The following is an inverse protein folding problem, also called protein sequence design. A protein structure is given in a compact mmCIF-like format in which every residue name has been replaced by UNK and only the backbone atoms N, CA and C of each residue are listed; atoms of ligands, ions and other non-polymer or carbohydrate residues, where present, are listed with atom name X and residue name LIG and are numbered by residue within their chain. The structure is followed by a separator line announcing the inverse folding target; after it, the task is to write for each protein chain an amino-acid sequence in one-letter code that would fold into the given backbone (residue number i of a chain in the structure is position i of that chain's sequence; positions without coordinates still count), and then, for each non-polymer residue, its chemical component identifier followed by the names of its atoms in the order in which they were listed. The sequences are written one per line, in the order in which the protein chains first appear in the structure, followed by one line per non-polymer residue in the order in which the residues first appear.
data_IF_853374637820
#
_entry.id   IF_853374637820
#
_cell.length_a   1.000
_cell.length_b   1.000
_cell.length_c   1.000
_cell.angle_alpha   90.00
_cell.angle_beta   90.00
_cell.angle_gamma   90.00
#
_symmetry.space_group_name_H-M   'P 1'
#
loop_
_entity.id
_entity.type
_entity.pdbx_description
1 polymer ?
#
# COMPACT_ATOMS: atom_id res chain seq x y z
N UNK A 1 -2.52 -1.23 -32.91
CA UNK A 1 -2.28 -1.22 -31.26
C UNK A 1 -3.24 -0.26 -30.55
N UNK A 2 -4.10 0.50 -31.37
CA UNK A 2 -5.48 1.14 -30.27
C UNK A 2 -6.20 0.18 -29.94
N UNK A 3 -6.84 -1.09 -30.99
CA UNK A 3 -7.13 -2.44 -30.04
C UNK A 3 -6.98 -3.51 -29.30
N UNK A 4 -5.52 -3.07 -28.96
CA UNK A 4 -4.92 -4.14 -28.22
C UNK A 4 -4.35 -3.25 -26.98
N UNK A 5 -4.45 -1.90 -26.82
CA UNK A 5 -4.25 -1.60 -25.82
C UNK A 5 -5.42 -1.34 -24.91
N UNK A 6 -6.53 -1.44 -25.66
CA UNK A 6 -8.33 -1.66 -25.19
C UNK A 6 -8.28 -2.71 -24.15
N UNK A 7 -8.25 -4.12 -24.86
CA UNK A 7 -7.93 -5.35 -24.92
C UNK A 7 -7.44 -5.30 -23.34
N UNK A 8 -6.02 -4.88 -23.36
CA UNK A 8 -5.24 -5.44 -22.39
C UNK A 8 -6.32 -4.24 -20.91
N UNK A 9 -6.26 -2.71 -21.51
CA UNK A 9 -7.22 -2.33 -20.59
C UNK A 9 -8.35 -2.78 -19.87
N UNK A 10 -8.81 -3.54 -20.29
CA UNK A 10 -10.22 -4.35 -20.46
C UNK A 10 -9.74 -5.53 -19.17
N UNK A 11 -8.52 -6.48 -19.58
CA UNK A 11 -8.14 -7.06 -18.67
C UNK A 11 -7.53 -6.73 -17.45
N UNK A 12 -7.16 -5.91 -17.47
CA UNK A 12 -6.47 -5.29 -16.39
C UNK A 12 -7.64 -4.21 -15.25
N UNK A 13 -9.02 -4.20 -15.82
CA UNK A 13 -10.11 -3.63 -15.34
C UNK A 13 -10.74 -4.93 -14.57
N UNK A 14 -10.47 -5.62 -15.04
CA UNK A 14 -11.57 -7.24 -15.06
C UNK A 14 -10.19 -8.02 -13.90
N UNK A 15 -9.19 -7.59 -13.96
CA UNK A 15 -8.70 -8.37 -12.52
C UNK A 15 -8.35 -7.98 -11.66
N UNK A 16 -8.87 -6.49 -11.64
CA UNK A 16 -8.86 -5.12 -10.29
C UNK A 16 -10.22 -6.05 -9.58
N UNK A 17 -11.10 -5.92 -10.42
CA UNK A 17 -12.72 -5.97 -10.06
C UNK A 17 -12.15 -7.95 -9.04
N UNK A 18 -12.03 -8.33 -9.63
CA UNK A 18 -11.59 -9.95 -9.33
C UNK A 18 -10.96 -9.46 -7.88
N UNK A 19 -9.85 -9.05 -7.91
CA UNK A 19 -9.05 -8.68 -6.73
C UNK A 19 -9.92 -8.10 -5.62
N UNK A 20 -10.82 -7.11 -5.76
CA UNK A 20 -11.96 -6.56 -4.80
C UNK A 20 -12.84 -7.60 -4.54
N UNK A 21 -13.46 -8.32 -4.87
CA UNK A 21 -14.50 -9.19 -4.56
C UNK A 21 -13.41 -10.03 -3.84
N UNK A 22 -12.02 -10.40 -4.08
CA UNK A 22 -11.79 -11.68 -3.13
C UNK A 22 -11.54 -10.92 -2.13
N UNK A 23 -11.09 -9.81 -1.77
CA UNK A 23 -10.69 -9.17 -0.98
C UNK A 23 -12.09 -9.38 0.21
N UNK A 24 -13.57 -8.81 -0.57
CA UNK A 24 -14.58 -9.36 0.76
C UNK A 24 -14.67 -10.29 0.57
N UNK A 25 -14.94 -11.45 0.35
CA UNK A 25 -14.83 -12.63 0.24
C UNK A 25 -13.90 -13.02 1.37
N UNK A 26 -13.04 -12.84 1.99
CA UNK A 26 -11.96 -12.92 2.29
C UNK A 26 -12.39 -12.57 3.89
N UNK A 27 -12.49 -10.76 4.02
CA UNK A 27 -13.10 -9.99 5.17
C UNK A 27 -14.31 -10.86 5.92
N UNK A 28 -15.23 -11.55 4.67
CA UNK A 28 -16.08 -11.83 5.39
C UNK A 28 -15.88 -13.42 5.96
N UNK A 29 -15.00 -14.06 5.41
CA UNK A 29 -14.78 -15.38 5.93
C UNK A 29 -14.39 -15.03 7.12
N UNK A 30 -13.26 -13.88 7.27
CA UNK A 30 -13.09 -13.90 8.89
C UNK A 30 -13.63 -12.99 9.45
N UNK A 31 -14.64 -12.62 9.42
CA UNK A 31 -15.39 -12.08 9.95
C UNK A 31 -15.53 -10.76 10.80
N UNK A 32 -14.51 -9.86 10.27
CA UNK A 32 -14.13 -8.45 10.35
C UNK A 32 -14.90 -7.59 9.49
N UNK A 33 -16.10 -8.07 8.51
CA UNK A 33 -17.23 -7.32 7.99
C UNK A 33 -17.96 -7.35 9.63
N UNK A 34 -18.41 -7.70 10.83
CA UNK A 34 -18.94 -7.87 11.49
C UNK A 34 -18.00 -7.02 13.00
N UNK A 35 -18.52 -5.86 12.91
CA UNK A 35 -18.32 -4.85 13.96
C UNK A 35 -18.39 -5.89 15.58
N UNK A 36 -17.41 -5.46 15.98
CA UNK A 36 -16.77 -6.35 17.33
C UNK A 36 -18.00 -5.35 18.33
N UNK A 37 -18.86 -6.12 19.16
CA UNK A 37 -19.61 -5.29 20.19
C UNK A 37 -18.89 -4.16 21.17
N UNK A 38 -19.03 -3.48 21.20
CA UNK A 38 -18.74 -2.34 22.30
C UNK A 38 -18.85 -2.35 23.51
N UNK A 39 -18.58 -3.34 24.44
CA UNK A 39 -18.66 -3.77 25.59
C UNK A 39 -18.37 -2.30 25.88
N UNK A 40 -19.81 -1.31 26.80
CA UNK A 40 -20.03 -0.16 27.19
C UNK A 40 -20.04 -0.60 28.59
N UNK A 41 -18.26 -0.54 29.22
CA UNK A 41 -19.08 -0.26 30.49
C UNK A 41 -19.00 0.76 31.24
N UNK A 42 -20.18 0.69 31.40
CA UNK A 42 -20.88 1.92 32.24
C UNK A 42 -20.08 1.66 33.41
N UNK A 43 -19.10 2.57 33.79
CA UNK A 43 -18.59 2.91 34.35
C UNK A 43 -19.15 3.31 35.97
N UNK A 44 -19.95 2.36 36.67
CA UNK A 44 -19.78 2.89 38.22
C UNK A 44 -18.53 2.43 38.90
N UNK A 45 -17.87 3.52 39.31
CA UNK A 45 -17.06 3.40 40.35
C UNK A 45 -16.62 2.76 41.24
N UNK A 46 -14.98 2.23 41.09
CA UNK A 46 -14.09 2.75 42.20
C UNK A 46 -12.76 1.97 41.75
N UNK A 47 -11.91 3.02 42.68
CA UNK A 47 -10.33 3.07 42.39
C UNK A 47 -9.47 1.81 43.11
N UNK A 48 -9.05 0.77 42.64
CA UNK A 48 -7.97 0.18 42.53
C UNK A 48 -6.09 0.53 42.20
N UNK A 49 -5.09 0.83 42.24
CA UNK A 49 -3.63 0.69 41.90
C UNK A 49 -3.86 -0.83 41.61
N UNK A 50 -3.26 -1.09 40.35
CA UNK A 50 -2.24 -1.74 40.00
C UNK A 50 -0.73 -1.11 39.29
N UNK A 51 0.30 -1.18 39.96
CA UNK A 51 1.30 -0.91 39.35
C UNK A 51 1.49 -1.79 38.29
N UNK A 52 2.01 -1.64 36.90
CA UNK A 52 2.39 -2.44 36.04
C UNK A 52 4.20 -1.86 36.46
N UNK A 53 4.93 -2.67 37.30
CA UNK A 53 6.03 -3.27 37.64
C UNK A 53 6.51 -3.11 36.14
N UNK A 54 7.70 -1.73 35.21
CA UNK A 54 8.62 -2.44 34.82
C UNK A 54 9.60 -3.41 35.33
N UNK A 55 9.18 -4.58 35.00
CA UNK A 55 10.51 -5.95 34.92
C UNK A 55 11.32 -5.35 33.88
N UNK A 56 12.40 -4.97 34.04
CA UNK A 56 13.57 -5.27 32.47
C UNK A 56 13.60 -6.80 33.10
N UNK A 57 13.46 -7.54 32.38
CA UNK A 57 14.00 -9.09 31.86
C UNK A 57 15.39 -8.52 31.22
N UNK A 58 16.42 -9.33 31.88
CA UNK A 58 17.85 -9.59 31.01
C UNK A 58 17.54 -10.05 29.98
N UNK A 59 16.75 -10.77 29.26
CA UNK A 59 16.71 -11.37 27.94
C UNK A 59 16.37 -10.71 26.89
N UNK A 60 16.13 -9.13 27.16
CA UNK A 60 15.72 -8.33 26.01
C UNK A 60 17.21 -8.27 24.72
N UNK A 61 18.15 -8.39 25.30
CA UNK A 61 19.60 -8.16 24.64
C UNK A 61 19.92 -9.49 23.71
N UNK A 62 19.99 -10.68 24.59
CA UNK A 62 19.55 -12.25 23.33
C UNK A 62 19.14 -12.18 22.66
N UNK A 63 17.44 -11.37 22.53
CA UNK A 63 16.64 -11.62 21.53
C UNK A 63 16.28 -10.45 20.38
N UNK A 64 17.37 -9.54 20.52
CA UNK A 64 17.73 -8.50 19.71
C UNK A 64 19.05 -8.68 18.89
N UNK A 65 20.06 -9.33 19.72
CA UNK A 65 21.01 -10.30 18.44
C UNK A 65 21.08 -10.90 17.88
N UNK A 66 19.59 -12.63 18.40
CA UNK A 66 19.36 -13.26 17.41
C UNK A 66 18.17 -12.98 16.50
N UNK A 67 17.77 -11.56 16.34
CA UNK A 67 16.61 -11.12 15.70
C UNK A 67 17.56 -10.14 14.53
N UNK A 68 18.28 -9.48 15.26
CA UNK A 68 19.89 -8.96 13.78
C UNK A 68 20.91 -10.13 13.67
N UNK A 69 20.74 -11.37 14.01
CA UNK A 69 21.45 -12.35 13.23
C UNK A 69 20.53 -13.15 11.78
N UNK A 70 18.97 -12.99 12.39
CA UNK A 70 18.18 -13.61 11.53
C UNK A 70 17.73 -12.70 10.13
N UNK A 71 17.67 -11.07 10.43
CA UNK A 71 17.86 -10.33 9.75
C UNK A 71 18.99 -10.17 8.29
N UNK A 72 20.24 -10.61 8.37
CA UNK A 72 21.46 -11.01 8.27
C UNK A 72 21.37 -12.17 7.62
N UNK A 73 20.58 -13.19 7.74
CA UNK A 73 21.06 -14.87 7.20
C UNK A 73 19.76 -14.37 6.13
N UNK A 74 18.42 -14.05 6.83
CA UNK A 74 17.54 -13.84 5.26
C UNK A 74 17.96 -12.37 5.03
N UNK A 75 18.96 -12.20 3.99
CA UNK A 75 19.06 -10.77 3.22
C UNK A 75 18.25 -10.27 2.83
N UNK A 76 17.90 -9.05 3.03
CA UNK A 76 17.11 -7.92 2.99
C UNK A 76 15.83 -8.03 1.54
N UNK A 77 15.41 -9.13 1.32
CA UNK A 77 14.41 -9.31 0.37
C UNK A 77 12.80 -8.44 1.10
N UNK A 78 13.02 -7.02 1.10
CA UNK A 78 12.28 -6.29 1.10
C UNK A 78 11.41 -6.14 -0.09
N UNK A 79 10.93 -6.87 -0.60
CA UNK A 79 9.87 -7.40 -1.78
C UNK A 79 8.90 -6.01 -1.60
N UNK A 80 8.64 -5.60 -1.01
CA UNK A 80 7.24 -4.47 -0.64
C UNK A 80 8.31 -3.03 -0.63
N UNK A 81 9.87 -2.92 -0.59
CA UNK A 81 10.90 -1.70 -0.66
C UNK A 81 11.03 -1.98 -2.17
N UNK A 82 11.34 -2.76 -2.60
CA UNK A 82 11.87 -2.58 -4.19
C UNK A 82 10.71 -2.74 -5.03
N UNK A 83 9.47 -2.91 -4.69
CA UNK A 83 7.74 -2.86 -5.45
C UNK A 83 7.55 -1.18 -5.01
N UNK A 84 8.36 -0.90 -3.70
CA UNK A 84 7.69 0.59 -3.46
C UNK A 84 8.50 1.93 -4.45
N UNK A 85 9.97 1.05 -4.62
CA UNK A 85 10.76 2.01 -5.12
C UNK A 85 10.90 2.27 -6.66
N UNK A 86 10.19 1.01 -7.49
CA UNK A 86 9.84 0.90 -8.50
C UNK A 86 8.34 1.59 -8.88
N UNK A 87 7.21 1.71 -8.49
CA UNK A 87 6.46 2.18 -8.57
C UNK A 87 6.38 3.61 -8.49
N UNK A 88 7.34 4.03 -7.70
CA UNK A 88 7.74 5.31 -7.42
C UNK A 88 8.66 5.74 -8.46
N UNK A 89 9.37 5.08 -8.70
CA UNK A 89 10.22 5.81 -10.02
C UNK A 89 9.42 5.31 -11.28
N UNK A 90 8.36 4.56 -11.21
CA UNK A 90 7.27 4.63 -12.36
C UNK A 90 6.49 5.78 -12.34
N UNK A 91 5.84 5.80 -11.33
CA UNK A 91 5.27 7.31 -10.97
C UNK A 91 5.86 8.61 -11.29
N UNK A 92 7.24 8.67 -10.77
CA UNK A 92 7.42 10.03 -11.56
C UNK A 92 8.03 10.11 -12.88
N UNK A 93 8.22 9.28 -13.54
CA UNK A 93 8.41 8.78 -14.78
C UNK A 93 7.01 9.31 -15.87
N UNK A 94 6.11 8.33 -15.19
CA UNK A 94 4.79 8.98 -15.70
C UNK A 94 4.10 10.32 -15.79
N UNK A 95 4.46 10.67 -14.48
CA UNK A 95 3.69 11.95 -13.99
C UNK A 95 4.51 13.30 -14.99
N UNK A 96 6.15 13.21 -15.11
CA UNK A 96 6.59 14.33 -15.80
C UNK A 96 6.44 13.98 -17.62
N UNK A 97 6.00 12.74 -18.01
CA UNK A 97 5.60 12.38 -19.40
C UNK A 97 4.53 12.99 -19.75
N UNK A 98 3.16 13.03 -18.55
CA UNK A 98 1.85 13.18 -18.78
C UNK A 98 2.01 14.99 -18.52
N UNK A 99 2.94 15.73 -17.72
CA UNK A 99 3.38 16.90 -18.05
C UNK A 99 3.50 17.74 -18.90
N UNK A 100 4.71 17.36 -19.70
CA UNK A 100 5.15 17.17 -20.71
C UNK A 100 4.30 17.15 -22.28
N UNK A 101 3.30 16.03 -22.24
CA UNK A 101 2.34 15.87 -23.21
C UNK A 101 1.53 17.25 -22.89
N UNK A 102 0.46 17.46 -21.72
CA UNK A 102 0.37 18.58 -21.52
C UNK A 102 0.87 20.12 -22.14
N UNK A 103 2.02 20.15 -22.08
CA UNK A 103 2.74 21.27 -22.01
C UNK A 103 2.83 21.25 -23.74
N UNK A 104 2.96 20.38 -24.06
CA UNK A 104 3.23 20.32 -25.90
C UNK A 104 1.87 20.54 -26.42
N UNK A 105 0.58 19.82 -26.04
CA UNK A 105 -0.59 20.27 -26.39
C UNK A 105 -0.99 21.77 -26.44
N UNK A 106 -0.63 22.36 -25.06
CA UNK A 106 -1.11 23.76 -25.10
C UNK A 106 0.23 24.30 -26.00
N UNK A 107 0.90 24.09 -25.90
CA UNK A 107 1.93 25.17 -26.86
C UNK A 107 1.27 24.88 -28.22
N UNK A 108 0.82 24.01 -28.64
CA UNK A 108 0.62 23.00 -30.10
C UNK A 108 -1.10 24.18 -30.26
N UNK A 109 -1.76 24.29 -29.28
CA UNK A 109 -2.92 25.18 -29.47
C UNK A 109 -2.41 26.36 -29.22
N UNK A 110 -1.92 26.88 -28.50
CA UNK A 110 -1.62 28.14 -28.41
C UNK A 110 -0.81 28.51 -29.59
N UNK A 111 0.49 28.20 -30.00
CA UNK A 111 1.40 28.41 -31.23
C UNK A 111 0.68 28.23 -32.04
N UNK A 112 -0.14 26.95 -32.59
CA UNK A 112 -1.00 26.94 -33.89
C UNK A 112 0.15 25.88 -34.88
N UNK A 113 1.15 25.19 -34.33
CA UNK A 113 1.89 24.21 -35.07
C UNK A 113 0.76 23.19 -35.07
N UNK A 114 0.00 23.46 -35.96
CA UNK A 114 -0.56 22.51 -37.38
C UNK A 114 0.55 21.41 -37.52
N UNK A 115 0.85 20.28 -37.24
CA UNK A 115 1.38 19.69 -37.75
C UNK A 115 1.44 19.58 -39.15
N UNK A 116 1.91 20.20 -40.02
CA UNK A 116 2.28 19.47 -41.94
C UNK A 116 2.91 18.60 -41.86
N UNK A 117 1.97 17.33 -41.73
CA UNK A 117 2.49 16.51 -42.19
C UNK A 117 1.32 15.01 -42.06
#
# INVERSE_FOLDING_TARGET
MKKLVVRIGVIGILILLGALFGVQQMNEALGISQPVPLLIETKETQPKKEKLEKEESPNTKLELVAKKETVEKVGRFNFFSDMGNSIADGFNFLSRSLLSQVMSFVNNILNGYSSDE
#
